data_IF_967456938691
#
_entry.id   IF_967456938691
#
_cell.length_a   1.000
_cell.length_b   1.000
_cell.length_c   1.000
_cell.angle_alpha   90.00
_cell.angle_beta   90.00
_cell.angle_gamma   90.00
#
_symmetry.space_group_name_H-M   'P 1'
#
loop_
_entity.id
_entity.type
_entity.pdbx_description
1 polymer ?
#
# COMPACT_ATOMS: atom_id res chain seq x y z
N UNK A 1 14.95 -5.82 1.66
CA UNK A 1 14.51 -5.34 0.29
C UNK A 1 13.80 -6.28 -0.49
N UNK A 2 12.86 -6.65 -0.67
CA UNK A 2 12.13 -8.05 -1.40
C UNK A 2 11.60 -7.30 -2.81
N UNK A 3 11.97 -8.01 -3.89
CA UNK A 3 11.32 -7.51 -5.47
C UNK A 3 10.44 -8.86 -5.27
N UNK A 4 9.22 -8.42 -4.87
CA UNK A 4 7.79 -9.15 -5.27
C UNK A 4 6.45 -8.61 -4.94
N UNK A 5 5.12 -9.11 -4.81
CA UNK A 5 4.06 -8.88 -4.64
C UNK A 5 4.27 -8.55 -3.11
N UNK A 6 3.84 -7.07 -2.86
CA UNK A 6 3.62 -6.51 -1.29
C UNK A 6 2.46 -7.66 -0.62
N UNK A 7 1.08 -7.79 -1.08
CA UNK A 7 0.07 -9.01 -0.46
C UNK A 7 0.70 -10.45 0.19
N UNK A 8 1.93 -10.67 -0.91
CA UNK A 8 2.54 -11.87 -0.19
C UNK A 8 3.70 -11.41 0.97
N UNK A 9 4.33 -10.19 0.54
CA UNK A 9 4.96 -10.06 1.67
C UNK A 9 4.50 -9.76 3.08
N UNK A 10 3.44 -8.87 2.69
CA UNK A 10 2.74 -8.70 3.86
C UNK A 10 1.69 -9.87 4.91
N UNK A 11 1.40 -11.09 3.84
CA UNK A 11 0.71 -11.99 4.92
C UNK A 11 1.69 -12.72 5.96
N UNK A 12 3.22 -12.44 5.41
CA UNK A 12 4.30 -13.05 6.83
C UNK A 12 4.27 -12.64 7.54
N UNK A 13 3.96 -11.19 7.76
CA UNK A 13 4.23 -10.17 8.79
C UNK A 13 2.91 -10.35 10.32
N UNK A 14 3.78 -10.07 11.24
CA UNK A 14 2.92 -10.64 12.04
C UNK A 14 1.51 -9.16 12.51
N UNK A 15 0.25 -9.56 12.91
CA UNK A 15 -0.72 -8.41 13.29
C UNK A 15 0.19 -7.40 14.48
N UNK A 16 -0.45 -6.37 13.97
CA UNK A 16 -0.07 -4.98 14.87
C UNK A 16 1.62 -4.56 15.16
N UNK A 17 2.45 -4.85 13.40
CA UNK A 17 3.81 -5.30 13.97
C UNK A 17 4.67 -4.14 13.18
N UNK A 18 3.47 -3.09 12.77
CA UNK A 18 4.43 -2.15 11.81
C UNK A 18 4.06 -0.44 12.41
N UNK A 19 4.50 0.30 12.98
CA UNK A 19 4.29 1.69 13.12
C UNK A 19 4.04 2.69 11.84
N UNK A 20 4.87 2.63 10.82
CA UNK A 20 4.77 3.46 9.47
C UNK A 20 4.70 2.52 8.30
N UNK A 21 3.82 2.92 7.60
CA UNK A 21 3.74 2.28 6.31
C UNK A 21 4.06 3.94 5.27
N UNK A 22 5.05 4.09 4.28
CA UNK A 22 5.33 5.02 3.79
C UNK A 22 4.81 4.36 2.14
N UNK A 23 4.54 5.07 1.42
CA UNK A 23 3.80 4.08 0.00
C UNK A 23 3.30 5.10 -1.12
N UNK A 24 3.85 4.61 -1.84
CA UNK A 24 3.50 5.42 -3.50
C UNK A 24 2.86 4.88 -4.44
N UNK A 25 1.60 4.58 -4.49
CA UNK A 25 0.71 3.23 -4.76
C UNK A 25 0.62 3.99 -6.41
N UNK A 26 0.52 3.06 -7.47
CA UNK A 26 0.40 3.29 -8.87
C UNK A 26 -0.93 3.77 -8.64
N UNK A 27 -0.71 5.21 -9.48
CA UNK A 27 -2.36 6.13 -9.60
C UNK A 27 -2.72 5.59 -10.88
N UNK A 28 -2.21 5.08 -12.28
CA UNK A 28 -2.60 4.73 -13.40
C UNK A 28 -2.58 5.52 -14.79
N UNK A 29 -1.97 6.87 -14.11
CA UNK A 29 -2.49 8.17 -14.88
C UNK A 29 -0.54 8.12 -15.77
N UNK A 30 0.49 7.52 -15.48
CA UNK A 30 2.07 7.51 -16.49
C UNK A 30 1.55 6.72 -17.06
N UNK A 31 1.37 6.85 -18.84
CA UNK A 31 1.68 6.29 -19.46
C UNK A 31 2.95 5.58 -19.98
N UNK A 32 2.38 4.15 -20.19
CA UNK A 32 3.88 3.48 -21.12
C UNK A 32 5.00 2.98 -19.92
N UNK A 33 4.05 3.12 -18.07
CA UNK A 33 5.36 3.07 -17.16
C UNK A 33 4.95 1.26 -16.41
N UNK A 34 5.98 0.60 -16.11
CA UNK A 34 6.08 -0.64 -15.79
C UNK A 34 4.88 -0.72 -14.41
N UNK A 35 5.20 0.22 -13.91
CA UNK A 35 4.95 0.77 -12.33
C UNK A 35 3.33 0.88 -12.05
N UNK A 36 2.65 1.03 -12.73
CA UNK A 36 1.72 1.66 -13.33
C UNK A 36 0.63 0.88 -13.58
N UNK A 37 0.10 -0.50 -13.01
CA UNK A 37 -0.36 -1.55 -13.08
C UNK A 37 -1.68 -1.38 -12.02
N UNK A 38 -2.88 -1.65 -12.09
CA UNK A 38 -3.66 -1.94 -10.84
C UNK A 38 -3.40 -2.67 -10.23
N UNK A 39 -3.80 -2.93 -9.11
CA UNK A 39 -4.04 -3.52 -7.66
C UNK A 39 -5.14 -3.71 -6.84
N UNK A 40 -5.34 -4.63 -6.11
CA UNK A 40 -6.76 -4.82 -5.21
C UNK A 40 -6.50 -3.75 -3.74
N UNK A 41 -7.16 -2.65 -4.39
CA UNK A 41 -6.97 -1.49 -3.28
C UNK A 41 -7.67 -1.53 -1.56
N UNK A 42 -8.58 -2.45 -2.06
CA UNK A 42 -9.26 -3.07 -0.61
C UNK A 42 -8.28 -4.02 0.16
N UNK A 43 -7.91 -5.57 -0.70
CA UNK A 43 -7.55 -6.30 -0.25
C UNK A 43 -5.82 -5.72 0.47
N UNK A 44 -5.08 -4.93 -0.48
CA UNK A 44 -3.91 -4.05 0.33
C UNK A 44 -4.42 -2.86 1.51
N UNK A 45 -5.29 -2.23 1.65
CA UNK A 45 -5.81 -1.36 2.53
C UNK A 45 -5.92 -2.32 3.91
N UNK A 46 -6.67 -3.39 3.55
CA UNK A 46 -7.22 -4.32 4.72
C UNK A 46 -6.09 -4.86 5.35
N UNK A 47 -4.94 -5.54 4.58
CA UNK A 47 -3.55 -5.86 5.12
C UNK A 47 -3.02 -4.57 6.06
N UNK A 48 -2.92 -3.08 5.60
CA UNK A 48 -2.11 -2.10 6.10
C UNK A 48 -2.66 -1.93 7.77
N UNK A 49 -4.28 -2.17 7.57
CA UNK A 49 -5.10 -1.85 8.79
C UNK A 49 -4.69 -3.05 10.02
N UNK A 50 -4.28 -4.62 9.40
CA UNK A 50 -3.54 -5.54 10.53
C UNK A 50 -2.55 -5.32 10.68
N UNK A 51 -1.47 -4.68 9.50
CA UNK A 51 0.06 -4.60 10.09
C UNK A 51 -0.01 -3.58 11.41
N UNK A 52 -0.71 -2.53 11.03
CA UNK A 52 -0.65 -0.91 11.69
C UNK A 52 -0.74 -1.40 13.08
N UNK A 53 0.05 -1.07 13.79
CA UNK A 53 -0.04 -0.51 15.52
C UNK A 53 -1.19 0.44 16.03
N UNK A 54 -2.00 0.21 17.05
CA UNK A 54 -2.78 1.00 17.10
C UNK A 54 -2.36 2.70 16.92
N UNK A 55 -1.22 2.98 17.65
CA UNK A 55 -0.79 4.56 17.07
C UNK A 55 0.47 4.79 15.94
N UNK A 56 -0.06 3.55 15.13
CA UNK A 56 0.63 3.56 13.60
C UNK A 56 -0.29 4.35 12.61
N UNK A 57 0.29 4.62 11.66
CA UNK A 57 0.02 5.57 10.88
C UNK A 57 1.04 5.52 9.06
N UNK A 58 0.19 5.93 7.96
CA UNK A 58 -0.09 5.89 6.70
C UNK A 58 0.63 7.37 6.54
N UNK A 59 2.05 7.07 5.74
CA UNK A 59 2.07 8.43 4.75
C UNK A 59 1.61 7.87 3.46
N UNK A 60 1.00 8.24 2.83
CA UNK A 60 0.94 7.88 1.82
C UNK A 60 0.67 9.24 0.56
N UNK A 61 1.86 8.96 -0.64
CA UNK A 61 2.25 10.25 -1.32
C UNK A 61 0.95 10.40 -2.55
N UNK A 62 0.13 11.29 -3.02
CA UNK A 62 -0.71 11.53 -3.74
C UNK A 62 -0.46 12.37 -4.25
N UNK A 63 -1.38 12.58 -5.71
CA UNK A 63 -1.80 13.92 -6.57
C UNK A 63 -2.98 14.16 -6.95
N UNK A 64 -3.43 15.27 -6.35
CA UNK A 64 -5.01 15.51 -6.85
C UNK A 64 -5.75 15.30 -5.53
N UNK A 65 -7.10 15.48 -6.42
CA UNK A 65 -8.33 14.65 -4.92
C UNK A 65 -7.74 13.60 -5.24
N UNK A 66 -7.83 12.66 -4.45
CA UNK A 66 -7.61 11.32 -4.14
C UNK A 66 -9.16 10.61 -4.71
N UNK A 67 -9.15 10.15 -5.77
CA UNK A 67 -10.06 9.50 -6.29
C UNK A 67 -10.74 8.05 -5.78
N UNK A 68 -10.55 7.59 -4.24
CA UNK A 68 -11.30 7.04 -3.43
C UNK A 68 -12.66 6.87 -3.92
N UNK A 69 -13.03 5.70 -4.53
CA UNK A 69 -14.56 5.28 -4.64
C UNK A 69 -14.66 3.96 -4.21
#
# INVERSE_FOLDING_TARGET
LHNEDNLKVMATMPDESIDVICIDPPYLYLKNQKLERPFDEQKFFSECKRLLTKNGFIVMFGRGVSFYR
#
